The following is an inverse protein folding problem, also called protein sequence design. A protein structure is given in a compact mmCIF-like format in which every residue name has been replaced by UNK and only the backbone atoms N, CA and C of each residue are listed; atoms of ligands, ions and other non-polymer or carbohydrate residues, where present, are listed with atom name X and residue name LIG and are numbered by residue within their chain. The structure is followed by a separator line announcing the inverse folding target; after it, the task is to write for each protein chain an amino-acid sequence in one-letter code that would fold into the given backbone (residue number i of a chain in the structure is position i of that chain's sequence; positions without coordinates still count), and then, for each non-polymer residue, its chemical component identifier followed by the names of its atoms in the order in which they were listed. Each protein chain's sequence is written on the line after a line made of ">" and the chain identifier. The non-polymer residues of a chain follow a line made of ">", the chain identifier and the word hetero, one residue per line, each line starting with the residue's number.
data_IF_730782137557
#
_entry.id   IF_730782137557
#
_cell.length_a   1.000
_cell.length_b   1.000
_cell.length_c   1.000
_cell.angle_alpha   90.00
_cell.angle_beta   90.00
_cell.angle_gamma   90.00
#
_symmetry.space_group_name_H-M   'P 1'
#
loop_
_entity.id
_entity.type
_entity.pdbx_description
1 polymer ?
#
# COMPACT_ATOMS: atom_id res chain seq x y z
N UNK A 1 -3.00 1.82 44.41
CA UNK A 1 -4.29 2.49 43.27
C UNK A 1 -3.31 2.70 42.43
N UNK A 2 -2.90 2.10 41.37
CA UNK A 2 -1.76 3.00 40.56
C UNK A 2 -2.34 2.74 39.15
N UNK A 3 -2.87 3.24 38.43
CA UNK A 3 -2.89 3.40 36.76
C UNK A 3 -2.28 3.40 35.91
N UNK A 4 -1.26 2.86 35.97
CA UNK A 4 -0.14 3.25 35.10
C UNK A 4 -0.72 2.31 33.84
N UNK A 5 -1.54 3.19 32.89
CA UNK A 5 -1.88 3.17 31.95
C UNK A 5 -0.93 2.36 30.54
N UNK A 6 -1.15 1.31 30.44
CA UNK A 6 -0.09 0.67 29.11
C UNK A 6 -0.42 1.50 28.48
N UNK A 7 0.56 1.97 27.84
CA UNK A 7 0.36 3.29 26.43
C UNK A 7 0.68 1.79 25.23
N UNK A 8 1.22 0.90 25.60
CA UNK A 8 1.97 -0.13 24.65
C UNK A 8 0.54 -1.17 24.26
N UNK A 9 -0.48 -0.80 25.14
CA UNK A 9 -1.43 -1.44 24.78
C UNK A 9 -2.60 -0.84 23.54
N UNK A 10 -2.27 0.54 23.12
CA UNK A 10 -2.80 1.50 22.60
C UNK A 10 -2.56 1.25 20.79
N UNK A 11 -1.35 0.92 20.89
CA UNK A 11 -0.91 0.70 19.55
C UNK A 11 -0.84 -0.96 18.83
N UNK A 12 -1.68 -1.71 19.00
CA UNK A 12 -1.64 -2.94 19.11
C UNK A 12 -3.19 -3.56 19.04
N UNK A 13 -3.78 -2.40 18.79
CA UNK A 13 -5.54 -2.98 18.40
C UNK A 13 -5.33 -2.58 16.27
N UNK A 14 -5.14 -3.39 16.15
CA UNK A 14 -5.78 -4.30 14.62
C UNK A 14 -6.17 -2.65 13.77
N UNK A 15 -5.05 -2.43 13.27
CA UNK A 15 -4.82 -2.51 11.56
C UNK A 15 -4.97 -4.10 11.14
N UNK A 16 -6.38 -4.43 11.11
CA UNK A 16 -7.13 -5.25 10.34
C UNK A 16 -7.74 -5.30 9.31
N UNK A 17 -6.65 -4.69 8.56
CA UNK A 17 -7.44 -4.08 6.85
C UNK A 17 -6.54 -5.15 5.77
N UNK A 18 -7.40 -6.32 5.04
CA UNK A 18 -6.66 -7.12 4.23
C UNK A 18 -6.56 -6.29 3.12
N UNK A 19 -5.67 -5.00 2.96
CA UNK A 19 -6.22 -4.72 1.01
C UNK A 19 -4.85 -5.82 0.43
N UNK A 20 -5.63 -5.97 -0.74
CA UNK A 20 -5.34 -6.84 -1.45
C UNK A 20 -5.24 -6.10 -3.13
N UNK A 21 -4.67 -6.83 -4.47
CA UNK A 21 -4.15 -6.64 -5.18
C UNK A 21 -4.26 -7.95 -6.07
N UNK A 22 -4.96 -7.45 -7.21
CA UNK A 22 -5.61 -8.67 -8.48
C UNK A 22 -4.65 -8.94 -9.20
N UNK A 23 -3.38 -8.67 -9.66
CA UNK A 23 -2.82 -8.52 -10.86
C UNK A 23 -1.46 -7.05 -10.20
N UNK A 24 -0.50 -7.44 -10.61
CA UNK A 24 0.52 -6.59 -11.09
C UNK A 24 1.53 -6.45 -12.11
N UNK A 25 1.60 -5.62 -13.00
CA UNK A 25 1.81 -5.62 -13.80
C UNK A 25 3.44 -4.85 -13.64
N UNK A 26 4.88 -5.46 -14.16
CA UNK A 26 5.90 -4.86 -14.46
C UNK A 26 6.91 -4.70 -15.38
N UNK A 27 6.80 -3.17 -15.61
CA UNK A 27 7.91 -2.75 -16.68
C UNK A 27 8.91 -2.27 -16.29
N UNK A 28 9.90 -3.17 -16.94
CA UNK A 28 11.53 -2.30 -16.58
C UNK A 28 12.29 -2.51 -17.67
N UNK A 29 13.35 -1.26 -17.78
CA UNK A 29 14.21 -1.05 -18.82
C UNK A 29 15.52 -1.19 -18.11
N UNK A 30 16.12 -1.82 -19.00
CA UNK A 30 17.60 -1.61 -18.21
C UNK A 30 18.30 -0.69 -19.27
N UNK A 31 18.83 0.15 -19.01
CA UNK A 31 20.11 1.52 -18.83
C UNK A 31 21.12 0.43 -19.68
N UNK A 32 21.69 1.13 -20.69
CA UNK A 32 23.14 0.73 -20.88
C UNK A 32 24.28 0.48 -20.08
N UNK A 33 23.93 1.76 -19.09
CA UNK A 33 25.05 1.69 -17.86
C UNK A 33 24.90 0.65 -16.41
N UNK A 34 23.93 -0.29 -16.92
CA UNK A 34 23.29 -1.18 -15.89
C UNK A 34 22.62 -0.61 -14.82
N UNK A 35 21.92 0.39 -14.75
CA UNK A 35 20.87 1.02 -14.02
C UNK A 35 19.33 0.32 -14.61
N UNK A 36 18.54 0.88 -13.91
CA UNK A 36 16.94 0.55 -14.51
C UNK A 36 15.93 1.60 -13.76
N UNK A 37 14.92 1.70 -15.20
CA UNK A 37 13.68 2.20 -14.50
C UNK A 37 12.62 1.55 -14.82
N UNK A 38 11.91 1.56 -14.12
CA UNK A 38 10.37 0.89 -14.23
C UNK A 38 9.36 1.63 -13.72
N UNK A 39 8.22 1.12 -13.92
CA UNK A 39 6.91 0.95 -13.82
C UNK A 39 6.52 -0.25 -13.01
N UNK A 40 5.69 -0.04 -11.89
CA UNK A 40 4.78 -1.47 -11.20
C UNK A 40 3.76 -0.71 -11.38
N UNK A 41 2.64 -1.42 -11.95
CA UNK A 41 0.94 -1.17 -11.62
C UNK A 41 0.18 -2.13 -10.87
N UNK A 42 -0.13 -1.68 -9.61
CA UNK A 42 -1.34 -2.67 -8.85
C UNK A 42 -2.54 -2.37 -9.60
N UNK A 43 -2.62 -3.68 -9.90
CA UNK A 43 -4.66 -3.85 -10.73
C UNK A 43 -5.21 -4.17 -9.67
N UNK A 44 -6.80 -3.53 -9.69
CA UNK A 44 -7.86 -3.89 -8.82
C UNK A 44 -7.55 -3.98 -7.39
N UNK A 45 -7.28 -3.01 -6.82
CA UNK A 45 -7.11 -2.94 -5.68
C UNK A 45 -8.24 -3.27 -4.64
N UNK A 46 -8.80 -3.98 -3.84
CA UNK A 46 -9.67 -4.39 -3.18
C UNK A 46 -9.73 -4.26 -1.72
N UNK A 47 -10.54 -4.29 -0.71
CA UNK A 47 -10.38 -4.61 0.78
C UNK A 47 -11.04 -6.17 0.65
N UNK A 48 -10.35 -6.74 1.65
CA UNK A 48 -10.77 -8.20 2.01
C UNK A 48 -11.19 -7.87 3.19
N UNK A 49 -13.02 -8.76 3.34
CA UNK A 49 -13.78 -8.59 4.10
C UNK A 49 -13.14 -9.84 5.39
N UNK A 50 -12.91 -9.53 6.91
CA UNK A 50 -12.52 -10.07 7.45
C UNK A 50 -13.81 -10.49 8.73
N UNK A 51 -14.11 -11.56 8.48
CA UNK A 51 -14.89 -12.24 9.32
C UNK A 51 -16.33 -11.51 9.86
N UNK A 52 -17.07 -11.06 8.75
CA UNK A 52 -18.22 -10.37 8.68
C UNK A 52 -18.54 -9.25 9.66
N UNK A 53 -17.17 -8.58 8.85
CA UNK A 53 -17.25 -7.30 9.40
C UNK A 53 -16.60 -6.43 8.04
N UNK A 54 -17.25 -5.68 7.61
CA UNK A 54 -16.85 -4.85 6.57
C UNK A 54 -15.82 -3.75 7.34
N UNK A 55 -14.32 -3.81 6.56
CA UNK A 55 -13.14 -3.21 6.55
C UNK A 55 -12.90 -2.02 5.60
N UNK A 56 -13.46 -1.76 4.34
CA UNK A 56 -13.27 -0.81 3.33
C UNK A 56 -13.12 0.44 3.79
N UNK A 57 -13.44 0.96 5.00
CA UNK A 57 -13.24 1.97 5.26
C UNK A 57 -11.49 2.52 6.04
N UNK A 58 -11.16 1.42 6.66
CA UNK A 58 -10.09 0.78 7.68
C UNK A 58 -9.04 0.79 6.14
N UNK A 59 -9.10 0.03 5.20
CA UNK A 59 -8.47 -0.20 3.94
C UNK A 59 -8.13 1.00 3.03
N UNK A 60 -8.92 1.53 3.38
CA UNK A 60 -9.15 2.78 2.25
C UNK A 60 -8.35 4.07 3.02
N UNK A 61 -8.45 4.09 4.17
CA UNK A 61 -7.74 4.71 4.98
C UNK A 61 -5.89 3.87 5.21
N UNK A 62 -5.96 3.14 5.21
CA UNK A 62 -4.37 2.57 4.75
C UNK A 62 -3.95 2.40 3.54
N UNK A 63 -4.59 2.58 2.56
CA UNK A 63 -4.21 2.80 0.99
C UNK A 63 -3.60 4.40 1.02
N UNK A 64 -4.59 4.96 1.36
CA UNK A 64 -4.57 6.56 1.24
C UNK A 64 -3.17 6.73 2.36
N UNK A 65 -3.33 6.50 3.33
CA UNK A 65 -2.32 7.33 4.41
C UNK A 65 -0.95 6.39 4.72
N UNK A 66 -0.44 5.22 4.38
CA UNK A 66 0.24 4.37 4.38
C UNK A 66 1.10 4.45 3.14
N UNK A 67 0.23 3.76 1.62
CA UNK A 67 0.40 3.57 0.83
C UNK A 67 0.82 4.73 0.16
N UNK A 68 -0.22 5.60 -0.37
CA UNK A 68 -0.11 6.87 -1.67
C UNK A 68 0.61 7.82 -1.03
N UNK A 69 0.13 8.59 0.77
CA UNK A 69 0.81 9.68 1.11
C UNK A 69 2.12 9.75 2.10
N UNK A 70 1.81 8.10 2.52
CA UNK A 70 2.76 7.56 3.35
C UNK A 70 3.94 7.13 3.16
N UNK A 71 5.38 6.11 3.49
CA UNK A 71 6.19 5.70 2.88
C UNK A 71 6.44 4.34 2.28
N UNK A 72 5.16 3.71 3.18
CA UNK A 72 5.23 2.16 3.13
C UNK A 72 5.79 1.21 1.63
N UNK A 73 5.36 1.87 0.05
CA UNK A 73 6.22 1.29 -0.85
C UNK A 73 7.60 1.56 -0.41
N UNK A 74 8.04 2.89 -0.17
CA UNK A 74 9.42 2.88 -0.04
C UNK A 74 9.91 2.17 0.89
N UNK A 75 9.61 1.76 1.72
CA UNK A 75 10.56 1.26 2.99
C UNK A 75 10.02 -0.07 2.48
N UNK A 76 9.01 -0.86 1.81
CA UNK A 76 8.90 -1.75 1.41
C UNK A 76 10.15 -2.02 0.10
N UNK A 77 10.62 -1.31 -0.40
CA UNK A 77 11.25 -1.23 -1.70
C UNK A 77 12.92 -0.45 -1.47
N UNK A 78 13.32 -0.56 -0.37
CA UNK A 78 14.47 0.13 0.17
C UNK A 78 15.47 0.29 -0.95
N UNK A 79 15.77 -0.93 -2.32
CA UNK A 79 16.07 -0.35 -3.02
C UNK A 79 16.15 0.42 -4.35
N UNK A 80 14.96 0.46 -4.18
CA UNK A 80 14.61 1.31 -5.62
C UNK A 80 15.00 3.13 -5.04
N UNK A 81 14.51 4.06 -5.98
CA UNK A 81 15.17 5.48 -5.82
C UNK A 81 14.33 6.32 -6.64
N UNK A 82 13.68 7.18 -6.00
CA UNK A 82 13.20 8.36 -6.83
C UNK A 82 11.71 7.87 -6.71
N UNK A 83 11.06 7.27 -6.31
CA UNK A 83 9.14 6.92 -6.51
C UNK A 83 8.47 7.70 -6.43
N UNK A 84 8.08 7.74 -7.82
CA UNK A 84 6.69 8.76 -8.01
C UNK A 84 5.56 7.26 -7.79
N UNK A 85 4.13 8.24 -7.30
CA UNK A 85 2.77 7.42 -7.35
C UNK A 85 2.10 7.89 -7.86
N UNK A 86 0.63 7.10 -8.11
CA UNK A 86 -0.17 7.59 -8.82
C UNK A 86 -1.63 6.81 -8.13
N UNK A 87 -2.62 7.26 -8.02
CA UNK A 87 -3.48 6.58 -7.92
C UNK A 87 -4.84 6.92 -8.78
N UNK A 88 -5.65 6.12 -9.42
CA UNK A 88 -6.92 6.46 -9.95
C UNK A 88 -7.81 5.30 -10.33
N UNK A 89 -8.77 5.26 -11.18
CA UNK A 89 -9.84 4.48 -11.78
C UNK A 89 -9.55 4.02 -13.07
N UNK A 90 -9.11 2.99 -13.80
CA UNK A 90 -9.09 2.80 -15.05
C UNK A 90 -10.01 1.39 -15.27
N UNK A 91 -11.11 1.40 -15.86
CA UNK A 91 -12.26 0.29 -16.20
C UNK A 91 -13.14 0.06 -14.66
N UNK A 92 -12.82 0.75 -13.87
CA UNK A 92 -14.08 0.70 -13.00
C UNK A 92 -13.44 0.03 -11.79
N UNK A 93 -11.76 -0.16 -12.07
CA UNK A 93 -11.09 -0.68 -11.11
C UNK A 93 -10.17 0.41 -10.05
N UNK A 94 -9.97 0.25 -9.02
CA UNK A 94 -9.03 0.69 -8.22
C UNK A 94 -7.29 0.42 -8.90
N UNK A 95 -6.43 1.51 -9.49
CA UNK A 95 -5.34 1.48 -9.57
C UNK A 95 -4.30 1.97 -9.18
N UNK A 96 -3.19 1.11 -8.64
CA UNK A 96 -2.34 2.34 -7.71
C UNK A 96 -0.99 1.86 -8.82
N UNK A 97 0.12 3.32 -9.23
CA UNK A 97 0.87 2.99 -10.16
C UNK A 97 2.21 3.61 -9.16
N UNK A 98 3.27 2.97 -9.85
CA UNK A 98 4.33 3.18 -8.93
C UNK A 98 6.03 3.04 -9.94
N UNK A 99 6.63 4.48 -9.98
CA UNK A 99 7.50 4.45 -10.98
C UNK A 99 8.70 4.99 -9.94
#
# INVERSE_FOLDING_TARGET
>A
MNKRINILFAFMMLAVGCLDVEYKDYEFTINPDGGWVGTITYRNIISRPEKNKDASEIDFQQLINDYYLGDALVDENQHLKNIEKELYIEDGVLVGKMT
#
